data_IF_827466622229
#
_entry.id   IF_827466622229
#
_cell.length_a   1.000
_cell.length_b   1.000
_cell.length_c   1.000
_cell.angle_alpha   90.00
_cell.angle_beta   90.00
_cell.angle_gamma   90.00
#
_symmetry.space_group_name_H-M   'P 1'
#
loop_
_entity.id
_entity.type
_entity.pdbx_description
1 polymer ?
#
# COMPACT_ATOMS: atom_id res chain seq x y z
N UNK A 1 -1.86 7.89 -16.98
CA UNK A 1 -3.27 8.31 -17.27
C UNK A 1 -3.70 7.75 -18.68
N UNK A 2 -2.81 7.49 -19.41
CA UNK A 2 -2.94 6.83 -20.80
C UNK A 2 -3.64 5.16 -20.34
N UNK A 3 -3.65 4.42 -19.30
CA UNK A 3 -3.87 3.29 -19.22
C UNK A 3 -4.84 3.32 -18.10
N UNK A 4 -5.69 4.55 -17.83
CA UNK A 4 -6.95 4.40 -17.30
C UNK A 4 -7.80 4.90 -18.27
N UNK A 5 -7.20 5.45 -19.36
CA UNK A 5 -8.36 6.10 -20.81
C UNK A 5 -8.48 4.90 -21.31
N UNK A 6 -7.13 3.81 -21.50
CA UNK A 6 -7.58 2.46 -22.80
C UNK A 6 -8.82 1.96 -22.51
N UNK A 7 -8.71 1.71 -20.76
CA UNK A 7 -8.95 0.71 -20.38
C UNK A 7 -10.57 1.05 -19.45
N UNK A 8 -10.71 2.03 -19.93
CA UNK A 8 -12.27 2.90 -19.98
C UNK A 8 -12.39 2.64 -18.36
N UNK A 9 -11.43 3.26 -17.57
CA UNK A 9 -11.85 3.16 -15.97
C UNK A 9 -11.87 4.39 -15.31
N UNK A 10 -13.70 4.29 -15.49
CA UNK A 10 -14.46 5.64 -15.05
C UNK A 10 -14.72 6.07 -14.04
N UNK A 11 -13.73 4.88 -13.01
CA UNK A 11 -13.81 5.35 -11.24
C UNK A 11 -12.86 6.66 -10.82
N UNK A 12 -11.98 6.85 -11.79
CA UNK A 12 -11.06 8.01 -11.54
C UNK A 12 -11.26 9.34 -11.95
N UNK A 13 -10.89 9.96 -11.32
CA UNK A 13 -11.68 12.09 -11.64
C UNK A 13 -10.69 12.22 -13.50
N UNK A 14 -11.56 12.65 -14.04
CA UNK A 14 -11.44 12.88 -15.59
C UNK A 14 -9.94 14.15 -15.68
N UNK A 15 -8.83 13.73 -15.85
CA UNK A 15 -8.06 14.83 -16.21
C UNK A 15 -8.20 15.44 -17.39
N UNK A 16 -7.67 16.81 -17.28
CA UNK A 16 -8.10 17.74 -18.23
C UNK A 16 -6.72 17.70 -19.21
N UNK A 17 -6.24 17.58 -20.38
CA UNK A 17 -5.41 17.63 -21.32
C UNK A 17 -4.88 19.36 -21.15
N UNK A 18 -3.68 19.64 -21.41
CA UNK A 18 -3.35 20.83 -22.34
C UNK A 18 -3.14 21.09 -23.21
N UNK A 19 -3.28 22.67 -23.59
CA UNK A 19 -3.36 22.81 -25.45
C UNK A 19 -2.42 22.06 -26.51
N UNK A 20 -1.53 21.24 -25.79
CA UNK A 20 -0.95 20.47 -26.48
C UNK A 20 -1.22 18.96 -26.25
N UNK A 21 -2.57 18.47 -25.77
CA UNK A 21 -3.67 17.41 -25.77
C UNK A 21 -2.13 16.51 -24.42
N UNK A 22 -1.62 17.07 -23.95
CA UNK A 22 -0.94 16.52 -23.40
C UNK A 22 -1.33 16.18 -21.39
N UNK A 23 -1.26 15.39 -20.39
CA UNK A 23 -1.91 15.46 -19.21
C UNK A 23 -1.13 16.10 -18.43
N UNK A 24 -0.08 15.96 -18.80
CA UNK A 24 1.57 16.46 -17.76
C UNK A 24 1.43 17.60 -18.59
N UNK A 25 1.94 19.12 -17.95
CA UNK A 25 2.64 20.28 -18.01
C UNK A 25 4.17 20.18 -16.84
N UNK A 26 5.09 20.16 -17.61
CA UNK A 26 5.95 20.71 -16.52
C UNK A 26 6.72 22.03 -16.39
N UNK A 27 6.45 22.08 -14.98
CA UNK A 27 6.77 23.68 -14.62
C UNK A 27 7.54 23.93 -13.76
N UNK A 28 8.69 24.63 -13.88
CA UNK A 28 9.59 24.77 -12.90
C UNK A 28 10.32 23.03 -12.27
N UNK A 29 10.15 22.52 -12.89
CA UNK A 29 10.97 20.76 -12.71
C UNK A 29 9.84 20.51 -11.89
N UNK A 30 8.75 20.77 -11.93
CA UNK A 30 7.41 20.01 -11.25
C UNK A 30 6.92 19.66 -12.48
N UNK A 31 6.22 18.10 -11.90
CA UNK A 31 4.48 17.95 -12.95
C UNK A 31 3.46 18.31 -12.56
N UNK A 32 2.62 19.26 -12.97
CA UNK A 32 1.78 19.46 -12.85
C UNK A 32 0.40 19.02 -13.65
N UNK A 33 -0.88 18.31 -13.29
CA UNK A 33 -1.85 18.17 -14.29
C UNK A 33 -3.13 18.97 -13.54
N UNK A 34 -4.05 19.26 -14.56
CA UNK A 34 -4.96 20.02 -14.41
C UNK A 34 -6.62 18.77 -14.37
N UNK A 35 -7.47 19.28 -13.19
CA UNK A 35 -8.58 18.06 -12.68
C UNK A 35 -9.63 19.26 -12.45
N UNK A 36 -10.88 18.78 -12.41
CA UNK A 36 -11.95 19.57 -12.13
C UNK A 36 -11.79 19.53 -10.98
N UNK A 37 -12.81 20.54 -10.11
CA UNK A 37 -12.64 21.03 -8.65
C UNK A 37 -14.22 20.13 -8.04
N UNK A 38 -12.93 18.97 -7.14
CA UNK A 38 -13.66 18.50 -5.98
C UNK A 38 -14.02 19.01 -4.79
N UNK A 39 -14.93 19.11 -4.20
CA UNK A 39 -15.38 19.71 -2.95
C UNK A 39 -15.08 18.69 -1.59
N UNK A 40 -14.70 18.83 -0.81
CA UNK A 40 -14.65 17.78 0.13
C UNK A 40 -15.36 17.66 1.09
N UNK A 41 -15.80 16.07 1.37
CA UNK A 41 -17.05 15.60 1.90
C UNK A 41 -16.47 15.68 3.47
N UNK A 42 -18.25 15.50 4.11
CA UNK A 42 -17.86 15.32 5.69
C UNK A 42 -17.28 14.26 5.56
N UNK A 43 -16.61 14.09 6.92
CA UNK A 43 -15.80 13.08 7.61
C UNK A 43 -16.84 12.21 8.29
N UNK A 44 -18.05 12.54 8.49
CA UNK A 44 -18.89 11.36 8.88
C UNK A 44 -19.09 9.91 8.12
N UNK A 45 -19.05 10.60 6.17
CA UNK A 45 -18.96 9.14 5.54
C UNK A 45 -17.99 8.01 5.30
N UNK A 46 -17.13 8.37 6.61
CA UNK A 46 -15.48 7.16 6.66
C UNK A 46 -16.19 5.75 5.74
N UNK A 47 -16.71 4.63 6.47
CA UNK A 47 -17.57 3.72 6.34
C UNK A 47 -17.78 3.68 5.05
N UNK A 48 -18.86 4.64 4.42
CA UNK A 48 -19.05 4.46 2.79
C UNK A 48 -17.90 4.74 2.00
N UNK A 49 -17.15 5.78 2.70
CA UNK A 49 -15.60 5.72 1.75
C UNK A 49 -15.29 4.31 1.68
N UNK A 50 -14.97 3.78 2.62
CA UNK A 50 -13.96 2.33 2.80
C UNK A 50 -14.64 1.55 2.16
N UNK A 51 -16.18 1.27 2.12
CA UNK A 51 -16.78 0.43 0.83
C UNK A 51 -16.50 0.67 -0.43
N UNK A 52 -16.89 1.97 -0.73
CA UNK A 52 -16.41 2.46 -2.49
C UNK A 52 -15.11 2.41 -2.73
N UNK A 53 -13.93 2.73 -1.90
CA UNK A 53 -12.61 2.53 -1.90
C UNK A 53 -12.65 0.77 -2.66
N UNK A 54 -12.75 -0.09 -1.94
CA UNK A 54 -12.91 -1.60 -2.23
C UNK A 54 -14.02 -1.96 -3.22
N UNK A 55 -15.18 -1.10 -3.45
CA UNK A 55 -15.77 -1.74 -4.53
C UNK A 55 -14.72 -0.95 -5.90
N UNK A 56 -14.36 0.15 -6.01
CA UNK A 56 -13.25 0.65 -6.67
C UNK A 56 -12.42 -0.33 -7.24
N UNK A 57 -11.31 -0.31 -6.37
CA UNK A 57 -10.42 -1.59 -6.42
C UNK A 57 -10.67 -2.67 -6.83
N UNK A 58 -11.66 -3.14 -6.25
CA UNK A 58 -11.92 -4.79 -7.30
C UNK A 58 -11.97 -4.55 -8.06
N UNK A 59 -12.52 -3.11 -9.13
CA UNK A 59 -13.15 -3.04 -10.63
C UNK A 59 -11.59 -2.84 -11.29
N UNK A 60 -11.11 -1.85 -10.85
CA UNK A 60 -9.79 -1.55 -10.95
C UNK A 60 -8.95 -2.86 -11.23
N UNK A 61 -9.03 -3.76 -10.35
CA UNK A 61 -7.99 -4.61 -9.79
C UNK A 61 -8.49 -5.61 -11.51
N UNK A 62 -10.04 -5.64 -11.33
CA UNK A 62 -10.66 -7.09 -12.58
C UNK A 62 -10.23 -6.33 -14.05
N UNK A 63 -10.19 -5.06 -14.24
CA UNK A 63 -10.31 -4.66 -15.59
C UNK A 63 -8.45 -4.57 -15.95
N UNK A 64 -7.81 -4.65 -15.41
CA UNK A 64 -6.50 -3.98 -14.98
C UNK A 64 -5.63 -5.84 -14.77
N UNK A 65 -5.43 -6.27 -14.76
CA UNK A 65 -4.87 -7.40 -14.67
C UNK A 65 -4.13 -8.30 -16.08
N UNK A 66 -3.16 -8.17 -15.41
CA UNK A 66 -2.21 -8.42 -16.86
C UNK A 66 -1.32 -9.58 -15.36
N UNK A 67 -1.02 -11.08 -16.88
CA UNK A 67 -0.14 -12.07 -16.45
C UNK A 67 1.46 -11.95 -16.58
N UNK A 68 2.29 -11.26 -15.48
CA UNK A 68 3.77 -11.35 -16.04
C UNK A 68 4.21 -12.63 -15.74
N UNK A 69 5.63 -12.96 -16.41
CA UNK A 69 6.39 -14.09 -15.64
C UNK A 69 7.66 -13.67 -14.84
N UNK A 70 7.74 -14.35 -13.97
CA UNK A 70 8.13 -14.37 -12.52
C UNK A 70 9.88 -14.18 -13.24
N UNK A 71 10.17 -12.79 -12.65
CA UNK A 71 11.58 -12.82 -12.50
C UNK A 71 11.83 -13.14 -11.02
N UNK A 72 12.83 -14.63 -10.87
CA UNK A 72 13.28 -15.07 -10.36
C UNK A 72 14.19 -14.38 -9.45
N UNK A 73 15.33 -13.88 -10.15
CA UNK A 73 16.29 -12.72 -9.50
C UNK A 73 15.75 -11.33 -8.58
N UNK A 74 14.44 -10.94 -8.67
CA UNK A 74 13.58 -9.80 -8.48
C UNK A 74 13.09 -9.96 -7.17
N UNK A 75 12.40 -12.03 -6.89
CA UNK A 75 11.98 -11.77 -5.67
C UNK A 75 13.45 -12.32 -4.88
N UNK A 76 13.96 -12.92 -5.25
CA UNK A 76 15.45 -12.99 -4.65
C UNK A 76 15.80 -11.93 -3.49
N UNK A 77 15.66 -11.04 -4.52
CA UNK A 77 16.61 -9.31 -4.21
C UNK A 77 15.62 -8.98 -2.60
N UNK A 78 13.80 -9.33 -3.22
CA UNK A 78 13.26 -9.25 -2.03
C UNK A 78 12.89 -9.55 -1.13
N UNK A 79 13.16 -10.92 -1.07
CA UNK A 79 13.46 -12.05 0.24
C UNK A 79 14.48 -11.30 1.19
N UNK A 80 15.69 -11.50 0.35
CA UNK A 80 17.03 -10.97 1.40
C UNK A 80 16.56 -9.13 1.91
N UNK A 81 16.06 -8.55 0.68
CA UNK A 81 15.72 -7.11 1.39
C UNK A 81 14.51 -7.24 2.99
N UNK A 82 13.41 -8.29 2.58
CA UNK A 82 12.76 -8.38 3.47
C UNK A 82 12.97 -8.84 4.87
N UNK A 83 13.90 -9.96 5.01
CA UNK A 83 14.36 -10.99 5.77
C UNK A 83 15.40 -9.81 6.89
N UNK A 84 16.15 -9.10 5.81
CA UNK A 84 16.62 -8.40 6.57
C UNK A 84 16.18 -6.99 7.57
N UNK A 85 14.94 -6.86 7.01
CA UNK A 85 14.21 -5.32 8.09
C UNK A 85 13.91 -6.46 9.26
N UNK A 86 13.07 -7.66 8.75
CA UNK A 86 12.65 -8.56 9.80
C UNK A 86 14.19 -8.68 11.43
N UNK A 87 15.12 -9.01 10.50
CA UNK A 87 16.06 -9.42 11.21
C UNK A 87 16.68 -8.29 12.05
N UNK A 88 16.62 -6.93 11.10
CA UNK A 88 17.02 -5.32 12.20
C UNK A 88 16.12 -5.52 13.09
N UNK A 89 14.86 -5.47 13.02
CA UNK A 89 13.49 -5.66 13.81
C UNK A 89 13.95 -6.53 15.06
N UNK A 90 13.47 -7.84 15.00
CA UNK A 90 14.28 -8.55 15.85
C UNK A 90 15.69 -7.62 16.98
N UNK A 91 16.61 -8.25 16.09
CA UNK A 91 17.90 -7.60 16.98
C UNK A 91 17.19 -5.87 18.41
N UNK A 92 16.29 -4.97 17.09
CA UNK A 92 16.30 -3.58 17.93
C UNK A 92 15.04 -4.05 19.42
N UNK A 93 14.59 -5.25 18.82
CA UNK A 93 13.00 -5.09 20.36
C UNK A 93 14.17 -5.78 21.07
N UNK A 94 14.90 -6.99 20.75
CA UNK A 94 16.00 -7.89 21.60
C UNK A 94 16.41 -6.90 22.37
N UNK A 95 17.51 -5.67 22.22
CA UNK A 95 18.05 -4.85 22.80
C UNK A 95 17.45 -4.04 23.96
N UNK A 96 16.34 -3.50 23.28
CA UNK A 96 15.34 -2.35 23.88
C UNK A 96 14.74 -3.07 24.89
N UNK A 97 14.61 -4.67 25.08
CA UNK A 97 13.95 -5.01 25.96
C UNK A 97 14.83 -5.57 27.16
N UNK A 98 16.53 -6.13 26.13
CA UNK A 98 17.27 -6.35 27.79
C UNK A 98 17.58 -4.91 28.65
N UNK A 99 17.46 -3.82 27.80
CA UNK A 99 17.86 -2.50 28.58
C UNK A 99 16.88 -2.20 29.74
N UNK A 100 15.62 -2.27 29.80
CA UNK A 100 14.34 -2.34 30.06
C UNK A 100 14.73 -3.34 31.40
N UNK A 101 14.90 -4.82 30.58
CA UNK A 101 15.01 -5.75 32.07
C UNK A 101 16.47 -5.29 32.97
N UNK A 102 17.34 -4.58 32.74
CA UNK A 102 18.31 -4.18 33.55
C UNK A 102 18.25 -3.21 34.54
N UNK A 103 16.82 -2.36 33.95
CA UNK A 103 16.26 -1.10 34.97
C UNK A 103 16.16 -1.43 36.17
N UNK A 104 16.27 -0.27 36.96
CA UNK A 104 15.65 -0.52 38.52
C UNK A 104 14.30 0.22 38.57
N UNK A 105 13.79 1.39 38.35
CA UNK A 105 12.73 1.46 37.78
C UNK A 105 12.40 1.76 36.60
N UNK A 106 11.42 0.87 36.35
CA UNK A 106 10.62 0.80 34.74
C UNK A 106 9.26 1.89 34.98
N UNK A 107 9.20 2.50 33.69
CA UNK A 107 8.08 3.36 33.96
C UNK A 107 6.66 2.47 33.16
N UNK A 108 5.59 2.98 33.17
CA UNK A 108 4.32 2.04 32.68
C UNK A 108 4.81 1.02 31.45
N UNK A 109 5.06 2.67 30.76
CA UNK A 109 5.66 1.37 29.14
C UNK A 109 6.22 0.72 29.02
N UNK A 110 7.35 0.77 29.57
CA UNK A 110 8.75 -0.23 29.54
C UNK A 110 8.23 -1.60 30.15
N UNK A 111 7.19 -1.46 31.26
CA UNK A 111 6.55 -2.63 31.49
C UNK A 111 5.40 -3.33 31.04
N UNK A 112 4.40 -2.39 30.11
CA UNK A 112 3.71 -3.07 29.03
C UNK A 112 5.20 -3.60 27.81
N UNK A 113 5.52 -3.13 27.39
CA UNK A 113 6.63 -3.43 26.14
C UNK A 113 6.85 -4.81 26.26
N UNK A 114 7.75 -4.84 27.54
CA UNK A 114 8.19 -6.10 28.32
C UNK A 114 7.41 -7.29 28.63
N UNK A 115 6.43 -6.96 29.18
CA UNK A 115 5.16 -8.36 29.00
C UNK A 115 4.31 -8.87 27.96
N UNK A 116 4.47 -7.78 27.15
CA UNK A 116 3.93 -7.88 25.60
C UNK A 116 5.13 -8.21 24.81
N UNK A 117 6.08 -8.41 24.65
CA UNK A 117 7.33 -8.21 23.94
C UNK A 117 7.07 -10.01 23.12
N UNK A 118 6.68 -11.08 23.85
CA UNK A 118 6.31 -12.58 23.10
C UNK A 118 5.46 -12.20 22.05
N UNK A 119 4.49 -11.05 21.78
CA UNK A 119 3.48 -10.71 20.74
C UNK A 119 4.39 -10.81 19.73
N UNK A 120 5.32 -9.49 19.40
CA UNK A 120 6.36 -8.83 18.70
C UNK A 120 6.96 -10.40 18.40
N UNK A 121 7.63 -11.29 19.24
CA UNK A 121 8.66 -11.78 18.57
C UNK A 121 7.67 -12.99 17.82
N UNK A 122 6.60 -13.64 18.64
CA UNK A 122 5.74 -14.31 17.82
C UNK A 122 5.56 -14.20 16.39
N UNK A 123 4.87 -12.48 16.06
CA UNK A 123 4.31 -11.81 15.02
C UNK A 123 6.16 -11.81 13.78
N UNK A 124 6.97 -11.32 14.17
CA UNK A 124 8.02 -11.16 13.66
C UNK A 124 8.79 -13.06 13.18
N UNK A 125 8.58 -14.28 13.67
CA UNK A 125 8.63 -15.20 13.92
C UNK A 125 7.83 -15.86 12.56
N UNK A 126 6.42 -15.12 12.61
CA UNK A 126 5.26 -15.43 11.82
C UNK A 126 5.65 -15.11 10.13
N UNK A 127 5.94 -13.81 10.30
CA UNK A 127 6.38 -12.80 9.24
C UNK A 127 7.37 -14.16 8.25
N UNK A 128 8.41 -14.06 8.91
CA UNK A 128 9.57 -15.04 8.62
C UNK A 128 9.24 -16.10 7.66
N UNK A 129 7.85 -16.76 8.42
CA UNK A 129 7.41 -18.15 7.61
C UNK A 129 6.86 -17.92 6.67
N UNK A 130 6.01 -16.91 6.63
CA UNK A 130 5.08 -16.94 6.02
C UNK A 130 5.75 -16.29 4.54
N UNK A 131 7.16 -15.33 4.50
CA UNK A 131 8.04 -15.04 3.20
C UNK A 131 8.79 -16.73 2.93
N UNK A 132 9.03 -17.10 3.69
CA UNK A 132 9.67 -18.56 3.23
C UNK A 132 8.10 -19.65 2.43
N UNK A 133 7.50 -19.63 3.13
CA UNK A 133 5.95 -20.23 2.27
C UNK A 133 6.14 -19.65 0.65
N UNK A 134 6.00 -17.93 0.79
CA UNK A 134 5.61 -17.01 -0.73
C UNK A 134 7.21 -17.25 -1.27
N UNK A 135 8.17 -17.73 -0.84
CA UNK A 135 9.08 -17.63 -1.76
C UNK A 135 9.14 -19.70 -2.73
N UNK A 136 8.89 -20.64 -1.51
CA UNK A 136 8.64 -21.73 -1.97
C UNK A 136 7.23 -21.77 -3.67
N UNK A 137 5.96 -21.27 -3.09
CA UNK A 137 5.11 -20.86 -4.22
C UNK A 137 5.35 -19.95 -5.40
N UNK A 138 6.56 -19.05 -5.03
CA UNK A 138 7.40 -18.05 -5.91
C UNK A 138 7.88 -18.92 -7.25
N UNK A 139 8.59 -20.03 -6.47
CA UNK A 139 9.32 -20.89 -7.10
C UNK A 139 8.91 -21.86 -8.16
N UNK A 140 7.58 -22.58 -7.89
CA UNK A 140 6.88 -23.38 -8.42
C UNK A 140 5.93 -22.01 -9.65
N UNK A 141 5.59 -21.32 -9.61
CA UNK A 141 4.94 -20.02 -10.22
C UNK A 141 5.57 -20.13 -11.26
N UNK A 142 5.00 -19.77 -13.16
CA UNK A 142 5.79 -19.35 -14.20
C UNK A 142 5.17 -17.58 -14.24
N UNK A 143 4.14 -17.62 -13.78
CA UNK A 143 3.30 -16.05 -14.24
C UNK A 143 3.07 -15.98 -12.60
N UNK A 144 2.99 -14.36 -12.07
CA UNK A 144 2.34 -13.99 -11.77
C UNK A 144 1.31 -13.02 -12.02
N UNK A 145 0.11 -12.86 -10.99
CA UNK A 145 -0.67 -12.02 -11.72
C UNK A 145 -0.68 -10.39 -10.63
N UNK A 146 -0.24 -9.48 -11.72
CA UNK A 146 -0.40 -8.14 -11.67
C UNK A 146 -1.90 -6.91 -12.59
N UNK A 147 -1.56 -5.75 -11.27
CA UNK A 147 -3.19 -5.30 -11.80
C UNK A 147 -2.53 -3.85 -11.61
N UNK A 148 -3.16 -3.06 -12.33
CA UNK A 148 -2.90 -1.29 -11.77
C UNK A 148 -3.40 -1.26 -10.58
N UNK A 149 -2.10 -1.05 -9.54
CA UNK A 149 -2.79 -0.25 -8.22
C UNK A 149 -2.58 1.10 -8.18
N UNK A 150 -3.46 1.79 -6.91
CA UNK A 150 -3.66 2.75 -6.43
C UNK A 150 -2.73 3.69 -5.72
N UNK A 151 -2.43 2.79 -4.92
CA UNK A 151 -1.79 3.21 -3.38
C UNK A 151 -1.75 4.52 -2.27
N UNK A 152 -2.90 4.98 -2.93
CA UNK A 152 -2.92 6.36 -2.31
C UNK A 152 -4.32 6.28 -1.32
N UNK A 153 -4.50 5.67 -0.79
CA UNK A 153 -5.49 5.58 -0.32
C UNK A 153 -5.63 6.83 1.05
N UNK A 154 -6.61 7.72 0.86
CA UNK A 154 -6.27 8.84 1.80
C UNK A 154 -8.61 9.33 2.00
N UNK A 155 -9.14 9.36 3.10
CA UNK A 155 -10.66 9.78 2.56
C UNK A 155 -10.99 11.22 2.16
N UNK A 156 -9.84 12.08 1.78
CA UNK A 156 -10.09 13.05 1.12
C UNK A 156 -9.59 13.18 -0.38
N UNK A 157 -9.12 11.61 -0.49
CA UNK A 157 -9.06 11.21 -2.71
C UNK A 157 -10.45 10.74 -2.64
N UNK A 158 -11.35 10.41 -2.11
CA UNK A 158 -12.43 9.77 -2.27
C UNK A 158 -13.57 10.63 -2.05
N UNK A 159 -14.35 10.51 -3.37
CA UNK A 159 -15.60 11.47 -3.77
C UNK A 159 -16.94 10.45 -3.93
N UNK A 160 -17.19 10.37 -3.10
CA UNK A 160 -19.06 9.86 -3.05
C UNK A 160 -20.04 10.43 -3.79
N UNK A 161 -19.86 11.59 -4.15
CA UNK A 161 -20.92 12.26 -4.51
C UNK A 161 -20.36 12.67 -6.44
N UNK A 162 -19.30 12.33 -6.67
CA UNK A 162 -18.33 12.07 -8.14
C UNK A 162 -18.31 10.48 -8.02
N UNK A 163 -18.55 9.46 -7.23
CA UNK A 163 -18.38 8.31 -7.74
C UNK A 163 -16.84 8.19 -8.19
N UNK A 164 -15.51 9.01 -7.61
CA UNK A 164 -14.25 8.74 -8.63
C UNK A 164 -13.26 9.01 -7.09
N UNK A 165 -11.90 7.95 -7.23
CA UNK A 165 -11.04 8.47 -6.69
C UNK A 165 -10.22 9.82 -7.61
N UNK A 166 -9.48 10.53 -6.50
CA UNK A 166 -8.65 11.31 -6.92
C UNK A 166 -7.20 11.01 -6.35
N UNK A 167 -6.29 11.75 -6.90
CA UNK A 167 -4.72 11.61 -6.77
C UNK A 167 -3.88 10.44 -7.25
N UNK A 168 -4.01 10.57 -8.42
CA UNK A 168 -3.35 8.95 -9.55
C UNK A 168 -2.19 8.82 -8.95
N UNK A 169 -1.50 9.84 -8.73
CA UNK A 169 0.34 10.46 -8.39
C UNK A 169 0.64 8.70 -8.12
N UNK A 170 0.53 7.88 -7.76
CA UNK A 170 1.28 7.07 -7.17
C UNK A 170 0.34 5.38 -7.62
N UNK A 171 -0.33 5.26 -8.76
CA UNK A 171 -0.42 4.23 -9.77
C UNK A 171 0.73 3.62 -9.97
N UNK A 172 0.50 2.56 -10.32
CA UNK A 172 1.45 1.44 -10.74
C UNK A 172 1.31 0.37 -11.24
N UNK A 173 1.58 -0.38 -11.90
CA UNK A 173 1.31 -1.97 -12.04
C UNK A 173 2.21 -2.78 -10.88
N UNK A 174 1.25 -3.30 -10.18
CA UNK A 174 2.09 -4.24 -8.91
C UNK A 174 0.64 -5.52 -8.89
N UNK A 175 1.10 -5.60 -7.88
CA UNK A 175 0.40 -6.93 -6.82
C UNK A 175 -0.85 -5.97 -6.18
N UNK A 176 -2.08 -6.85 -6.59
CA UNK A 176 -3.01 -5.87 -5.68
C UNK A 176 -3.18 -5.86 -4.55
N UNK A 177 -2.48 -6.70 -3.44
CA UNK A 177 -2.38 -6.63 -2.27
C UNK A 177 -1.53 -5.00 -1.38
N UNK A 178 -0.72 -4.78 -2.44
CA UNK A 178 -0.34 -3.59 -1.78
C UNK A 178 -1.20 -2.04 -1.70
N UNK A 179 -2.60 -2.25 -2.14
CA UNK A 179 -3.33 -1.35 -1.74
C UNK A 179 -4.13 -1.71 -0.89
N UNK A 180 -4.33 -3.12 -0.89
CA UNK A 180 -4.94 -3.11 0.79
C UNK A 180 -3.64 -2.63 1.98
N UNK A 181 -2.87 -3.06 2.08
CA UNK A 181 -1.27 -2.52 2.67
C UNK A 181 -1.62 -1.48 3.09
N UNK A 182 -1.40 -0.40 1.58
CA UNK A 182 -1.12 0.82 1.66
C UNK A 182 -2.65 1.64 2.96
N UNK A 183 -3.46 1.14 2.44
CA UNK A 183 -5.05 1.22 3.39
C UNK A 183 -4.84 1.10 5.07
N UNK A 184 -3.72 -0.06 5.05
CA UNK A 184 -4.18 -0.67 6.57
C UNK A 184 -3.16 0.07 7.18
N UNK A 185 -2.21 0.65 6.88
CA UNK A 185 -0.90 0.95 7.30
C UNK A 185 -1.65 2.94 7.93
N UNK A 186 -2.81 3.41 6.98
CA UNK A 186 -3.44 4.46 6.99
C UNK A 186 -4.45 4.76 7.88
N UNK A 187 -5.04 3.69 8.22
CA UNK A 187 -6.17 3.45 9.22
C UNK A 187 -5.69 2.50 10.67
N UNK A 188 -5.20 3.05 11.83
CA UNK A 188 -4.36 2.20 12.48
C UNK A 188 -5.63 1.44 13.32
N UNK A 189 -6.85 1.60 13.04
CA UNK A 189 -7.37 1.38 13.79
C UNK A 189 -8.92 0.02 13.59
N UNK A 190 -8.59 -0.36 12.39
CA UNK A 190 -9.19 -1.45 11.91
C UNK A 190 -8.39 -2.71 12.52
#
# INVERSE_FOLDING_TARGET
YDLVETLNLSCFVHIIPNLHHEYLTIYQHQYLYLMPFIESESQHLKEMKIQFYFETLAYLHEHSFYDMKVNQQYFHTLEKDVLKVINERFQYYEKMIESYENEVYRSPSQWMLVMNYYRIYDALALAKQYLSQYMKCIQECHSIRICLTYKNFDYQHISLKHKCLISLDYMEMDLPIYDIFDMYQKIPDI
#
